data_IF_697719609533
#
_entry.id   IF_697719609533
#
_cell.length_a   1.000
_cell.length_b   1.000
_cell.length_c   1.000
_cell.angle_alpha   90.00
_cell.angle_beta   90.00
_cell.angle_gamma   90.00
#
_symmetry.space_group_name_H-M   'P 1'
#
loop_
_entity.id
_entity.type
_entity.pdbx_description
1 polymer ?
#
# COMPACT_ATOMS: atom_id res chain seq x y z
N UNK A 1 -4.33 -1.95 -9.49
CA UNK A 1 -3.76 -2.98 -9.71
C UNK A 1 -2.19 -3.45 -10.16
N UNK A 2 -1.50 -3.45 -9.24
CA UNK A 2 0.26 -3.29 -9.17
C UNK A 2 0.48 -4.88 -8.81
N UNK A 3 0.24 -5.64 -9.40
CA UNK A 3 0.33 -7.00 -8.88
C UNK A 3 1.87 -7.33 -10.13
N UNK A 4 2.86 -8.17 -9.60
CA UNK A 4 4.39 -8.34 -10.19
C UNK A 4 4.49 -7.47 -11.10
N UNK A 5 4.89 -6.02 -10.04
CA UNK A 5 5.56 -4.91 -10.59
C UNK A 5 6.83 -4.53 -10.01
N UNK A 6 7.46 -5.36 -9.28
CA UNK A 6 8.46 -5.51 -8.93
C UNK A 6 8.95 -4.43 -7.83
N UNK A 7 7.69 -4.27 -6.97
CA UNK A 7 7.31 -3.29 -5.76
C UNK A 7 8.36 -3.81 -4.59
N UNK A 8 9.32 -2.93 -3.98
CA UNK A 8 10.15 -3.15 -3.41
C UNK A 8 9.91 -2.47 -1.80
N UNK A 9 10.69 -2.29 -0.64
CA UNK A 9 10.15 -1.68 0.33
C UNK A 9 10.15 -0.04 0.32
N UNK A 10 10.73 0.32 -0.42
CA UNK A 10 10.74 1.81 -0.78
C UNK A 10 9.20 2.63 -1.50
N UNK A 11 9.23 1.41 -2.43
CA UNK A 11 7.98 1.55 -3.08
C UNK A 11 6.33 1.71 -2.49
N UNK A 12 7.00 0.42 -1.61
CA UNK A 12 5.32 0.40 -0.12
C UNK A 12 5.61 1.69 0.33
N UNK A 13 6.33 2.49 1.00
CA UNK A 13 6.74 3.44 1.81
C UNK A 13 5.67 4.60 1.31
N UNK A 14 6.34 4.77 -0.29
CA UNK A 14 5.63 5.81 -1.67
C UNK A 14 4.25 5.80 -1.65
N UNK A 15 3.65 4.11 -1.44
CA UNK A 15 2.56 3.21 -1.76
C UNK A 15 1.67 4.40 -0.44
N UNK A 16 1.84 4.00 0.66
CA UNK A 16 1.27 4.53 1.83
C UNK A 16 1.37 6.18 2.32
N UNK A 17 2.52 6.91 1.87
CA UNK A 17 2.45 8.40 1.78
C UNK A 17 1.66 8.67 0.57
N UNK A 18 1.39 8.30 0.03
CA UNK A 18 0.53 8.30 -1.30
C UNK A 18 -1.23 8.10 -0.99
N UNK A 19 -1.61 7.44 -0.14
CA UNK A 19 -2.23 7.26 0.42
C UNK A 19 -2.93 8.06 1.51
N UNK A 20 -1.97 8.43 2.33
CA UNK A 20 -2.30 9.14 3.05
C UNK A 20 -2.73 10.91 2.94
N UNK A 21 -1.65 11.17 1.80
CA UNK A 21 -1.54 12.73 1.39
C UNK A 21 -3.01 12.82 0.21
N UNK A 22 -3.66 11.82 -0.13
CA UNK A 22 -4.40 11.58 -1.24
C UNK A 22 -5.42 10.68 -0.85
N UNK A 23 -6.27 10.51 0.16
CA UNK A 23 -7.53 9.89 0.62
C UNK A 23 -8.03 9.39 -0.50
N UNK A 24 -7.79 8.31 -1.61
CA UNK A 24 -8.28 8.05 -2.59
C UNK A 24 -9.31 7.07 -2.35
N UNK A 25 -10.30 7.64 -3.44
CA UNK A 25 -12.03 6.28 -3.83
C UNK A 25 -11.21 5.14 -3.93
N UNK A 26 -10.18 5.07 -3.56
CA UNK A 26 -9.44 3.10 -4.07
C UNK A 26 -9.87 2.62 -2.52
N UNK A 27 -10.79 1.47 -2.63
CA UNK A 27 -11.15 0.38 -1.82
C UNK A 27 -10.29 -0.62 -1.89
N UNK A 28 -9.77 -1.11 -2.97
CA UNK A 28 -8.66 -1.95 -3.15
C UNK A 28 -7.82 -2.28 -3.97
N UNK A 29 -6.99 -2.78 -3.28
CA UNK A 29 -5.41 -2.75 -3.41
C UNK A 29 -4.67 -4.57 -3.85
N UNK A 30 -4.11 -4.64 -5.12
CA UNK A 30 -3.66 -5.90 -5.20
C UNK A 30 -2.16 -5.59 -5.58
N UNK A 31 -1.35 -6.05 -4.74
CA UNK A 31 0.26 -5.79 -4.75
C UNK A 31 0.69 -7.46 -4.56
N UNK A 32 0.09 -8.86 -4.85
CA UNK A 32 -0.20 -10.08 -4.62
C UNK A 32 0.97 -10.04 -5.77
N UNK A 33 2.30 -10.91 -5.83
CA UNK A 33 3.23 -11.15 -6.57
C UNK A 33 4.45 -10.28 -6.75
N UNK A 34 4.40 -9.28 -6.09
CA UNK A 34 5.46 -8.36 -5.83
C UNK A 34 6.55 -9.32 -4.25
N UNK A 35 7.80 -8.75 -3.95
CA UNK A 35 8.31 -9.50 -3.22
C UNK A 35 8.62 -8.41 -1.92
N UNK A 36 7.58 -8.22 -1.93
CA UNK A 36 7.51 -7.27 -0.36
C UNK A 36 8.38 -7.60 0.73
N UNK A 37 9.13 -6.93 0.96
CA UNK A 37 9.66 -7.27 2.51
C UNK A 37 8.50 -6.74 3.74
N UNK A 38 9.15 -7.96 4.85
CA UNK A 38 8.54 -7.64 6.19
C UNK A 38 8.40 -5.62 6.60
N UNK A 39 9.06 -5.33 6.33
CA UNK A 39 9.53 -3.91 6.68
C UNK A 39 8.63 -2.90 5.48
N UNK A 40 8.28 -3.31 4.19
CA UNK A 40 7.73 -2.57 3.41
C UNK A 40 6.07 -2.83 3.41
N UNK A 41 5.58 -4.04 3.85
CA UNK A 41 4.26 -4.20 4.79
C UNK A 41 4.14 -3.52 5.92
N UNK A 42 5.07 -3.55 6.74
CA UNK A 42 4.47 -2.88 8.14
C UNK A 42 4.07 -1.25 7.62
N UNK A 43 5.20 -0.08 6.83
CA UNK A 43 4.73 0.90 6.22
C UNK A 43 3.83 1.22 5.71
N UNK A 44 3.38 0.17 4.55
CA UNK A 44 2.34 0.03 4.34
C UNK A 44 0.91 -0.27 5.15
N UNK A 45 0.87 -1.62 6.06
CA UNK A 45 -0.12 -1.33 7.02
C UNK A 45 -0.12 0.13 8.16
N UNK A 46 1.00 0.54 8.11
CA UNK A 46 0.72 1.88 8.82
C UNK A 46 0.43 3.30 8.30
N UNK A 47 -0.07 3.04 7.11
CA UNK A 47 -0.38 4.42 6.61
C UNK A 47 -1.99 3.90 6.16
N UNK A 48 -2.51 2.65 6.12
CA UNK A 48 -3.63 2.26 6.35
C UNK A 48 -4.53 2.32 7.51
N UNK A 49 -4.02 2.20 8.64
CA UNK A 49 -4.15 3.11 10.17
C UNK A 49 -4.67 4.29 9.71
N UNK A 50 -4.79 5.03 8.80
CA UNK A 50 -5.25 6.18 8.57
C UNK A 50 -6.41 6.94 8.71
N UNK A 51 -7.49 7.01 9.67
CA UNK A 51 -8.70 7.11 9.62
C UNK A 51 -9.17 7.83 7.89
N UNK A 52 -8.39 8.63 7.33
CA UNK A 52 -8.56 9.03 6.00
C UNK A 52 -8.53 8.03 5.04
N UNK A 53 -7.56 6.88 5.47
CA UNK A 53 -7.81 5.66 4.26
C UNK A 53 -9.02 5.48 3.89
N UNK A 54 -9.43 5.28 3.06
CA UNK A 54 -10.37 4.14 2.30
C UNK A 54 -10.64 2.85 2.03
N UNK A 55 -8.87 2.23 1.95
CA UNK A 55 -9.03 1.25 0.88
C UNK A 55 -9.32 0.29 2.19
N UNK A 56 -9.75 -0.89 2.39
CA UNK A 56 -10.95 -2.36 2.51
C UNK A 56 -10.20 -3.52 2.60
N UNK A 57 -9.30 -3.65 1.04
CA UNK A 57 -8.70 -4.47 0.82
C UNK A 57 -7.52 -4.68 0.59
N UNK A 58 -6.35 -5.20 1.13
CA UNK A 58 -5.23 -5.56 0.49
C UNK A 58 -4.90 -6.84 -0.01
N UNK A 59 -4.28 -7.15 -1.36
CA UNK A 59 -3.88 -8.66 -1.68
C UNK A 59 -2.25 -8.72 -2.15
#
# INVERSE_FOLDING_TARGET
>A
MLRDCGITDEGCAALASALRSNPSHLRELDLSWNKLGDSGMKLLSAGLDDPCCKLKKLW
#
